data_IF_912296663845
#
_entry.id   IF_912296663845
#
_cell.length_a   1.000
_cell.length_b   1.000
_cell.length_c   1.000
_cell.angle_alpha   90.00
_cell.angle_beta   90.00
_cell.angle_gamma   90.00
#
_symmetry.space_group_name_H-M   'P 1'
#
loop_
_entity.id
_entity.type
_entity.pdbx_description
1 polymer ?
#
# COMPACT_ATOMS: atom_id res chain seq x y z
N UNK A 1 -30.78 -17.80 7.84
CA UNK A 1 -30.11 -17.01 6.54
C UNK A 1 -28.77 -15.65 6.61
N UNK A 2 -28.10 -15.94 5.67
CA UNK A 2 -26.73 -15.62 5.64
C UNK A 2 -26.99 -13.59 5.66
N UNK A 3 -26.44 -13.16 6.61
CA UNK A 3 -26.45 -11.43 6.97
C UNK A 3 -25.61 -10.91 6.14
N UNK A 4 -26.05 -9.97 5.53
CA UNK A 4 -24.48 -9.23 4.76
C UNK A 4 -24.18 -7.90 5.66
N UNK A 5 -22.20 -7.62 6.03
CA UNK A 5 -21.62 -6.77 6.82
C UNK A 5 -22.15 -5.53 5.96
N UNK A 6 -23.05 -4.82 6.58
CA UNK A 6 -24.26 -3.79 6.63
C UNK A 6 -23.03 -2.39 6.68
N UNK A 7 -21.51 -2.72 7.13
CA UNK A 7 -20.67 -1.97 6.84
C UNK A 7 -20.07 -2.00 5.13
N UNK A 8 -20.22 -2.21 4.32
CA UNK A 8 -19.83 -1.86 2.98
C UNK A 8 -20.96 -1.45 2.78
N UNK A 9 -22.30 -0.95 3.23
CA UNK A 9 -23.00 0.21 3.09
C UNK A 9 -22.55 1.61 3.12
N UNK A 10 -20.93 1.48 3.99
CA UNK A 10 -20.65 3.20 4.47
C UNK A 10 -19.55 3.51 3.39
N UNK A 11 -19.52 2.39 2.21
CA UNK A 11 -18.44 3.05 1.47
C UNK A 11 -18.82 3.29 0.20
N UNK A 12 -17.97 4.15 -0.22
CA UNK A 12 -19.00 5.37 -1.69
C UNK A 12 -19.21 4.07 -2.56
N UNK A 13 -20.10 4.67 -3.24
CA UNK A 13 -21.05 3.85 -4.15
C UNK A 13 -19.65 3.33 -5.53
N UNK A 14 -18.96 4.09 -5.96
CA UNK A 14 -18.63 3.88 -6.84
C UNK A 14 -16.76 4.33 -6.48
N UNK A 15 -16.05 3.16 -7.00
CA UNK A 15 -14.39 3.67 -6.99
C UNK A 15 -14.49 4.73 -7.95
N UNK A 16 -13.21 5.63 -7.56
CA UNK A 16 -13.11 6.99 -8.66
C UNK A 16 -12.63 6.14 -9.75
N UNK A 17 -11.70 5.58 -9.56
CA UNK A 17 -10.81 5.23 -11.07
C UNK A 17 -11.81 4.68 -11.74
N UNK A 18 -12.79 4.02 -11.54
CA UNK A 18 -13.96 3.33 -12.65
C UNK A 18 -14.80 4.10 -13.47
N UNK A 19 -15.79 5.53 -12.17
CA UNK A 19 -16.04 6.56 -12.61
C UNK A 19 -15.37 7.65 -13.53
N UNK A 20 -13.78 7.42 -13.40
CA UNK A 20 -13.20 8.72 -14.31
C UNK A 20 -13.14 7.36 -15.51
N UNK A 21 -12.70 6.48 -15.51
CA UNK A 21 -12.67 5.96 -16.93
C UNK A 21 -14.05 5.79 -17.37
N UNK A 22 -15.02 5.67 -17.08
CA UNK A 22 -16.46 6.16 -18.40
C UNK A 22 -16.53 7.07 -18.65
N UNK A 23 -16.28 8.51 -17.87
CA UNK A 23 -16.50 9.47 -18.48
C UNK A 23 -15.26 9.88 -19.20
N UNK A 24 -14.32 9.28 -19.27
CA UNK A 24 -13.66 9.05 -20.25
C UNK A 24 -13.70 8.90 -21.89
N UNK A 25 -14.14 7.42 -21.46
CA UNK A 25 -14.71 6.72 -22.52
C UNK A 25 -15.86 7.44 -23.20
N UNK A 26 -16.98 8.08 -22.76
CA UNK A 26 -17.72 8.70 -23.00
C UNK A 26 -17.44 9.96 -23.90
N UNK A 27 -16.70 10.95 -23.08
CA UNK A 27 -16.13 12.08 -23.99
C UNK A 27 -15.35 11.45 -25.31
N UNK A 28 -14.80 10.48 -25.26
CA UNK A 28 -14.11 10.00 -26.37
C UNK A 28 -15.13 9.82 -27.62
N UNK A 29 -16.23 8.99 -27.36
CA UNK A 29 -17.24 8.81 -27.73
C UNK A 29 -17.53 9.85 -28.80
N UNK A 30 -17.96 11.27 -27.90
CA UNK A 30 -18.14 12.05 -28.79
C UNK A 30 -17.56 12.99 -29.16
N UNK A 31 -15.73 12.87 -28.93
CA UNK A 31 -15.08 13.74 -29.19
C UNK A 31 -13.91 12.85 -30.28
N UNK A 32 -14.10 12.01 -31.08
CA UNK A 32 -13.41 10.80 -31.57
C UNK A 32 -11.82 11.10 -32.05
N UNK A 33 -12.18 12.69 -32.90
CA UNK A 33 -10.93 13.36 -32.90
C UNK A 33 -9.90 13.95 -31.98
N UNK A 34 -10.07 13.66 -30.66
CA UNK A 34 -9.76 14.84 -29.29
C UNK A 34 -9.09 13.60 -28.79
N UNK A 35 -7.56 13.95 -28.67
CA UNK A 35 -6.81 13.31 -27.69
C UNK A 35 -7.07 13.52 -26.41
N UNK A 36 -6.91 12.60 -25.70
CA UNK A 36 -7.47 12.82 -24.13
C UNK A 36 -6.19 12.55 -23.37
N UNK A 37 -5.54 13.51 -22.43
CA UNK A 37 -4.23 13.49 -21.75
C UNK A 37 -5.02 13.18 -20.35
N UNK A 38 -4.19 12.10 -20.43
CA UNK A 38 -4.56 11.69 -19.03
C UNK A 38 -3.40 11.75 -17.57
N UNK A 39 -3.61 12.64 -16.67
CA UNK A 39 -3.16 13.26 -15.65
C UNK A 39 -3.69 12.43 -14.01
N UNK A 40 -4.88 11.59 -14.37
CA UNK A 40 -5.35 11.18 -12.68
C UNK A 40 -4.45 9.93 -12.39
N UNK A 41 -4.05 8.63 -13.08
CA UNK A 41 -3.24 7.30 -12.30
C UNK A 41 -2.05 7.94 -13.38
N UNK A 42 -1.60 7.37 -11.75
CA UNK A 42 0.13 7.31 -12.11
C UNK A 42 0.62 5.91 -12.76
N UNK A 43 1.09 5.62 -13.63
CA UNK A 43 1.36 4.36 -13.99
C UNK A 43 2.54 4.55 -14.71
N UNK A 44 3.33 3.00 -14.72
CA UNK A 44 4.60 2.94 -15.31
C UNK A 44 4.73 2.85 -17.12
N UNK A 45 5.35 4.01 -17.21
CA UNK A 45 5.60 4.57 -18.98
C UNK A 45 7.06 4.25 -19.81
N UNK A 46 7.47 3.51 -18.46
CA UNK A 46 8.87 2.75 -19.75
C UNK A 46 8.35 1.01 -19.45
N UNK A 47 8.92 0.24 -20.40
CA UNK A 47 9.06 -0.81 -20.23
C UNK A 47 9.66 -1.12 -19.36
N UNK A 48 9.89 -2.90 -18.82
CA UNK A 48 10.48 -3.92 -17.81
C UNK A 48 12.04 -3.92 -18.38
N UNK A 49 12.76 -3.52 -17.79
CA UNK A 49 14.20 -3.96 -18.33
C UNK A 49 14.84 -5.33 -19.11
N UNK A 50 15.80 -5.35 -19.49
CA UNK A 50 15.83 -6.81 -20.09
C UNK A 50 16.42 -7.64 -19.33
N UNK A 51 17.06 -7.00 -18.09
CA UNK A 51 17.42 -8.35 -16.97
C UNK A 51 16.23 -8.68 -16.52
N UNK A 52 15.13 -7.93 -16.06
CA UNK A 52 13.61 -8.42 -15.49
C UNK A 52 13.02 -9.58 -16.74
N UNK A 53 12.99 -9.06 -18.10
CA UNK A 53 12.43 -9.92 -19.14
C UNK A 53 13.02 -11.24 -19.22
N UNK A 54 14.55 -11.19 -19.19
CA UNK A 54 14.94 -12.39 -19.09
C UNK A 54 15.12 -13.47 -17.58
N UNK A 55 15.45 -13.00 -16.78
CA UNK A 55 14.47 -13.82 -15.57
C UNK A 55 12.70 -13.99 -15.65
N UNK A 56 12.40 -13.39 -15.90
CA UNK A 56 10.81 -13.72 -16.34
C UNK A 56 10.49 -14.85 -17.24
N UNK A 57 11.52 -15.05 -18.29
CA UNK A 57 11.72 -16.41 -19.65
C UNK A 57 12.33 -17.47 -18.83
N UNK A 58 13.32 -17.37 -17.48
CA UNK A 58 14.16 -18.22 -17.44
C UNK A 58 13.06 -18.62 -16.07
N UNK A 59 11.88 -18.23 -16.11
CA UNK A 59 11.35 -19.11 -14.40
C UNK A 59 10.54 -19.15 -15.37
N UNK A 60 10.03 -19.03 -16.63
CA UNK A 60 9.20 -19.36 -17.19
C UNK A 60 9.50 -21.15 -18.13
N UNK A 61 10.64 -20.72 -18.09
CA UNK A 61 11.45 -22.12 -18.83
C UNK A 61 11.30 -23.21 -17.77
N UNK A 62 11.61 -22.81 -16.74
CA UNK A 62 11.46 -24.05 -15.37
C UNK A 62 10.57 -24.46 -15.59
N UNK A 63 9.31 -23.72 -15.42
CA UNK A 63 7.83 -23.93 -14.79
C UNK A 63 7.71 -25.23 -15.97
N UNK A 64 8.22 -24.81 -17.07
CA UNK A 64 8.11 -26.46 -18.49
C UNK A 64 8.76 -27.58 -18.01
N UNK A 65 9.53 -27.64 -17.55
CA UNK A 65 10.19 -29.12 -17.29
C UNK A 65 10.32 -29.44 -16.28
N UNK A 66 9.93 -30.81 -15.88
CA UNK A 66 9.14 -31.96 -14.58
C UNK A 66 10.60 -31.42 -13.48
N UNK A 67 11.53 -31.84 -14.15
CA UNK A 67 12.88 -31.32 -13.27
C UNK A 67 13.22 -30.13 -12.38
N UNK A 68 12.59 -29.30 -12.61
CA UNK A 68 12.76 -27.82 -12.46
C UNK A 68 11.39 -27.03 -12.26
N UNK A 69 10.21 -27.79 -12.26
CA UNK A 69 8.86 -27.61 -12.07
C UNK A 69 8.65 -27.10 -10.04
N UNK A 70 8.34 -26.01 -10.28
CA UNK A 70 7.52 -25.66 -8.41
C UNK A 70 5.94 -25.82 -8.80
N UNK A 71 5.48 -26.43 -7.49
CA UNK A 71 4.49 -26.55 -7.31
C UNK A 71 4.18 -25.57 -5.98
N UNK A 72 3.44 -25.88 -4.80
CA UNK A 72 2.85 -24.82 -3.95
C UNK A 72 4.15 -24.63 -3.08
N UNK A 73 4.81 -23.36 -3.39
CA UNK A 73 5.65 -22.79 -2.39
C UNK A 73 5.47 -22.67 -1.48
N UNK A 74 6.52 -22.59 -0.67
CA UNK A 74 6.63 -21.81 1.27
C UNK A 74 5.86 -20.85 1.46
N UNK A 75 4.62 -20.93 2.18
CA UNK A 75 3.80 -19.99 2.83
C UNK A 75 4.37 -18.70 3.33
N UNK A 76 5.24 -18.53 3.31
CA UNK A 76 6.32 -17.02 3.69
C UNK A 76 6.86 -16.49 2.24
N UNK A 77 6.57 -17.22 0.94
CA UNK A 77 7.79 -17.15 0.06
C UNK A 77 8.72 -18.08 0.08
N UNK A 78 9.75 -17.99 -1.06
CA UNK A 78 11.13 -18.88 -1.21
C UNK A 78 11.89 -18.18 -0.35
N UNK A 79 12.99 -18.69 0.16
CA UNK A 79 14.15 -18.49 0.86
C UNK A 79 14.83 -17.50 0.37
N UNK A 80 15.11 -17.98 -0.69
CA UNK A 80 16.09 -16.99 -1.79
C UNK A 80 15.79 -15.86 -1.67
N UNK A 81 14.57 -15.47 -2.03
CA UNK A 81 14.17 -14.27 -2.15
C UNK A 81 14.01 -13.42 -0.61
N UNK A 82 13.27 -13.90 0.08
CA UNK A 82 13.72 -13.29 1.77
C UNK A 82 15.05 -12.99 2.02
N UNK A 83 15.91 -13.76 1.68
CA UNK A 83 17.42 -13.50 2.03
C UNK A 83 17.33 -12.11 1.35
N UNK A 84 17.74 -12.22 -0.23
CA UNK A 84 17.92 -10.91 -0.77
C UNK A 84 17.14 -10.42 -0.53
N UNK A 85 15.95 -10.02 -0.01
CA UNK A 85 15.28 -8.69 0.65
C UNK A 85 15.86 -8.61 2.39
N UNK A 86 16.19 -9.47 2.76
CA UNK A 86 17.25 -8.72 4.02
C UNK A 86 18.39 -8.46 3.70
N UNK A 87 18.86 -8.79 2.91
CA UNK A 87 20.42 -8.29 2.14
C UNK A 87 20.18 -6.92 2.05
N UNK A 88 18.97 -6.52 1.44
CA UNK A 88 18.54 -5.15 0.68
C UNK A 88 18.31 -4.23 1.58
N UNK A 89 18.03 -4.72 3.01
CA UNK A 89 17.35 -4.01 4.57
C UNK A 89 18.68 -3.88 4.73
N UNK A 90 19.74 -5.03 4.88
CA UNK A 90 20.93 -4.73 5.51
C UNK A 90 21.74 -3.48 4.85
N UNK A 91 22.40 -3.43 3.68
CA UNK A 91 22.53 -2.25 2.79
C UNK A 91 22.02 -1.19 3.22
N UNK A 92 21.03 -0.88 4.10
CA UNK A 92 20.05 0.19 4.91
C UNK A 92 20.00 0.43 6.07
N UNK A 93 21.38 -0.26 6.88
CA UNK A 93 21.78 -0.53 8.04
C UNK A 93 20.48 -0.90 9.20
N UNK A 94 19.36 -1.68 8.33
CA UNK A 94 18.51 -2.33 8.77
C UNK A 94 18.52 -3.61 8.57
N UNK A 95 18.78 -4.69 9.88
CA UNK A 95 18.38 -5.92 10.42
C UNK A 95 17.47 -6.58 10.48
N UNK A 96 17.05 -7.47 9.12
CA UNK A 96 15.97 -8.53 9.33
C UNK A 96 15.96 -9.80 9.37
N UNK A 97 15.51 -11.08 9.92
CA UNK A 97 16.07 -12.25 9.85
C UNK A 97 14.93 -12.32 8.33
N UNK A 98 15.07 -13.47 7.77
CA UNK A 98 14.58 -13.79 6.78
C UNK A 98 12.69 -14.30 7.18
N UNK A 99 12.25 -14.46 8.52
CA UNK A 99 11.54 -15.19 9.10
C UNK A 99 10.38 -13.69 9.22
N UNK A 100 11.28 -12.70 9.34
CA UNK A 100 10.36 -11.93 9.54
C UNK A 100 9.78 -11.20 8.16
N UNK A 101 9.99 -12.00 7.14
CA UNK A 101 9.58 -11.07 5.48
C UNK A 101 8.47 -12.63 5.04
N UNK A 102 7.42 -11.38 4.81
CA UNK A 102 6.60 -12.48 3.87
C UNK A 102 6.40 -12.24 2.10
N UNK A 103 6.05 -13.06 1.30
CA UNK A 103 6.09 -12.52 -0.21
C UNK A 103 4.98 -12.52 -0.25
N UNK A 104 3.82 -11.58 -0.70
CA UNK A 104 2.41 -11.64 -1.28
C UNK A 104 2.23 -11.12 -2.57
N UNK A 105 1.12 -11.07 -3.15
CA UNK A 105 1.05 -10.92 -4.66
C UNK A 105 1.03 -9.54 -4.85
N UNK A 106 1.47 -8.71 -3.53
CA UNK A 106 1.57 -6.89 -3.51
C UNK A 106 1.01 -6.02 -2.65
N UNK A 107 1.24 -5.42 -1.93
CA UNK A 107 1.14 -4.75 -1.11
C UNK A 107 -0.66 -3.83 -0.91
N UNK A 108 -1.11 -4.04 -1.66
CA UNK A 108 -2.71 -3.91 -2.14
C UNK A 108 -3.45 -4.94 -0.96
N UNK A 109 -3.34 -6.40 -1.57
CA UNK A 109 -3.13 -7.90 -0.78
C UNK A 109 -2.96 -7.78 0.94
N UNK A 110 -1.69 -7.41 1.33
CA UNK A 110 -1.24 -6.97 2.16
C UNK A 110 -2.15 -6.45 3.25
N UNK A 111 -2.22 -5.22 2.52
CA UNK A 111 -3.12 -3.67 3.23
C UNK A 111 -4.54 -4.35 3.74
N UNK A 112 -5.09 -5.46 2.63
CA UNK A 112 -6.09 -5.60 3.19
C UNK A 112 -6.54 -6.62 4.47
N UNK A 113 -5.47 -7.88 4.09
CA UNK A 113 -5.66 -9.16 4.79
C UNK A 113 -4.63 -8.39 6.25
N UNK A 114 -4.18 -8.10 6.24
CA UNK A 114 -3.53 -7.45 7.86
C UNK A 114 -4.23 -6.62 8.68
N UNK A 115 -5.58 -6.67 8.02
CA UNK A 115 -6.31 -5.90 9.04
C UNK A 115 -7.32 -6.94 9.87
N UNK A 116 -6.93 -8.09 9.16
CA UNK A 116 -7.92 -9.68 10.00
C UNK A 116 -7.01 -9.97 11.76
N UNK A 117 -5.45 -9.73 11.58
CA UNK A 117 -4.56 -9.23 12.94
C UNK A 117 -5.15 -8.64 13.90
N UNK A 118 -5.95 -7.65 13.98
CA UNK A 118 -6.38 -6.22 14.68
C UNK A 118 -8.03 -6.45 14.48
N UNK A 119 -8.33 -6.45 16.34
CA UNK A 119 -9.53 -6.10 16.56
C UNK A 119 -10.43 -5.04 15.78
N UNK A 120 -11.64 -5.37 15.71
CA UNK A 120 -12.79 -4.38 15.14
C UNK A 120 -12.85 -2.79 16.02
N UNK A 121 -12.53 -3.28 16.96
CA UNK A 121 -12.42 -2.05 18.56
C UNK A 121 -11.29 -1.10 18.11
N UNK A 122 -10.39 -1.66 17.60
CA UNK A 122 -9.00 -0.17 17.47
C UNK A 122 -9.91 0.77 16.42
N UNK A 123 -9.19 1.54 17.41
CA UNK A 123 -9.10 3.27 16.64
C UNK A 123 -8.10 3.20 15.54
N UNK A 124 -8.09 3.86 14.41
CA UNK A 124 -6.93 4.04 12.74
C UNK A 124 -6.98 5.35 12.71
N UNK A 125 -5.98 5.69 12.86
CA UNK A 125 -5.16 6.80 12.54
C UNK A 125 -5.24 6.79 10.44
N UNK A 126 -5.69 7.65 9.81
CA UNK A 126 -5.59 7.89 8.67
C UNK A 126 -5.31 9.11 7.89
N UNK A 127 -3.76 9.41 7.00
CA UNK A 127 -4.08 10.75 6.74
C UNK A 127 -4.98 11.07 5.43
N UNK A 128 -5.74 12.36 5.51
CA UNK A 128 -6.35 12.80 4.20
C UNK A 128 -5.95 13.62 3.65
N UNK A 129 -5.39 13.26 2.40
CA UNK A 129 -5.49 12.43 1.43
C UNK A 129 -4.65 11.81 1.05
N UNK A 130 -5.27 10.39 1.13
CA UNK A 130 -4.31 9.27 1.04
C UNK A 130 -4.78 7.89 -0.03
N UNK A 131 -4.01 6.70 -0.13
CA UNK A 131 -4.70 5.95 -0.58
C UNK A 131 -5.98 5.21 -0.42
N UNK A 132 -7.33 4.59 -0.93
CA UNK A 132 -7.85 4.87 -0.69
C UNK A 132 -8.17 3.48 0.26
N UNK A 133 -7.44 2.55 -0.08
CA UNK A 133 -7.49 1.12 0.28
C UNK A 133 -7.65 1.37 2.10
N UNK A 134 -6.63 1.84 2.86
CA UNK A 134 -6.41 2.12 4.00
C UNK A 134 -7.79 2.33 4.72
N UNK A 135 -8.41 3.20 3.82
CA UNK A 135 -9.44 3.75 4.21
C UNK A 135 -10.96 2.57 4.33
N UNK A 136 -10.90 2.17 3.24
CA UNK A 136 -12.29 1.02 2.82
C UNK A 136 -12.05 -0.25 2.97
N UNK A 137 -10.41 -0.78 3.98
CA UNK A 137 -10.63 -1.91 4.29
C UNK A 137 -10.93 -1.56 6.24
N UNK A 138 -10.50 -0.32 6.50
CA UNK A 138 -10.97 -0.18 7.94
C UNK A 138 -12.44 -0.15 8.14
N UNK A 139 -13.43 0.61 7.02
CA UNK A 139 -14.66 1.09 6.92
C UNK A 139 -15.55 -0.70 6.91
N UNK A 140 -14.76 -1.33 5.60
CA UNK A 140 -15.12 -2.73 5.53
C UNK A 140 -15.49 -3.81 7.37
N UNK A 141 -14.07 -2.84 7.67
CA UNK A 141 -13.97 -4.16 9.02
C UNK A 141 -14.84 -3.27 10.31
N UNK A 142 -15.53 -2.17 10.13
CA UNK A 142 -16.31 -1.16 11.08
C UNK A 142 -14.94 -0.83 11.95
N UNK A 143 -14.60 -0.22 11.98
CA UNK A 143 -13.09 0.31 13.15
C UNK A 143 -13.98 1.93 13.14
N UNK A 144 -13.41 2.14 13.71
CA UNK A 144 -13.16 3.94 14.67
C UNK A 144 -11.88 4.75 13.64
N UNK A 145 -12.39 5.14 12.92
CA UNK A 145 -11.44 6.39 11.71
C UNK A 145 -11.25 7.35 12.51
N UNK A 146 -10.19 7.94 12.55
CA UNK A 146 -9.55 8.83 12.68
C UNK A 146 -8.72 9.76 11.85
N UNK A 147 -9.43 10.69 11.04
CA UNK A 147 -8.60 11.31 9.74
C UNK A 147 -7.98 12.59 10.16
N UNK A 148 -6.36 12.05 9.87
CA UNK A 148 -5.51 13.21 9.97
C UNK A 148 -5.20 13.99 8.54
N UNK A 149 -5.46 15.32 9.22
CA UNK A 149 -5.69 16.35 7.94
C UNK A 149 -4.31 16.85 7.51
N UNK A 150 -4.15 16.36 6.19
CA UNK A 150 -2.74 16.20 5.33
C UNK A 150 -3.34 17.15 4.50
N UNK A 151 -2.70 18.89 4.37
CA UNK A 151 -2.88 19.95 3.39
C UNK A 151 -1.32 20.81 3.58
N UNK A 152 -1.75 21.69 2.50
CA UNK A 152 -0.70 22.45 1.84
C UNK A 152 0.08 23.41 3.59
N UNK A 153 -0.36 23.84 4.68
CA UNK A 153 0.05 24.16 5.70
C UNK A 153 1.15 23.29 6.03
N UNK A 154 0.62 22.16 6.29
CA UNK A 154 1.47 20.85 6.80
C UNK A 154 2.36 20.07 6.00
N UNK A 155 2.67 20.76 4.79
CA UNK A 155 3.54 20.18 3.67
C UNK A 155 2.57 18.85 3.39
N UNK A 156 1.14 18.53 3.90
CA UNK A 156 0.65 17.33 3.24
C UNK A 156 1.60 16.12 4.37
N UNK A 157 1.96 16.37 5.41
CA UNK A 157 2.57 15.46 6.28
C UNK A 157 1.97 16.15 7.84
N UNK A 158 0.86 15.00 8.00
CA UNK A 158 0.41 15.32 9.46
C UNK A 158 1.10 14.82 10.33
N UNK A 159 1.39 15.33 11.38
CA UNK A 159 1.98 14.78 12.69
C UNK A 159 1.44 14.14 13.61
N UNK A 160 1.57 13.48 14.69
CA UNK A 160 1.02 12.84 15.78
C UNK A 160 0.40 13.74 16.57
N UNK A 161 -1.05 13.87 16.79
CA UNK A 161 -2.22 14.24 17.55
C UNK A 161 -1.30 14.09 19.17
N UNK A 162 -2.45 15.06 19.60
CA UNK A 162 -1.92 15.36 21.51
C UNK A 162 -3.40 14.95 21.92
N UNK A 163 -4.24 15.45 20.86
CA UNK A 163 -5.40 15.43 21.87
C UNK A 163 -6.36 13.50 21.77
N UNK A 164 -5.80 12.73 20.70
CA UNK A 164 -6.60 11.64 20.74
C UNK A 164 -5.58 10.52 20.77
N UNK A 165 -6.46 9.27 20.56
CA UNK A 165 -4.76 8.10 20.39
C UNK A 165 -5.73 7.13 19.34
N UNK A 166 -5.22 6.69 18.76
CA UNK A 166 -5.11 4.99 18.18
C UNK A 166 -4.31 4.02 18.24
N UNK A 167 -4.77 2.56 17.70
CA UNK A 167 -4.26 1.70 17.92
C UNK A 167 -3.49 1.09 16.92
N UNK A 168 -3.73 1.61 15.65
CA UNK A 168 -3.48 1.80 14.39
C UNK A 168 -3.07 2.42 13.54
N UNK A 169 -1.38 2.86 13.24
CA UNK A 169 -1.69 4.30 12.45
C UNK A 169 -1.02 3.62 10.92
N UNK A 170 -1.83 4.34 9.98
CA UNK A 170 -1.17 4.02 8.50
C UNK A 170 -0.06 5.28 8.05
N UNK A 171 0.48 5.20 7.56
CA UNK A 171 1.59 5.94 6.73
C UNK A 171 2.02 5.72 5.50
N UNK A 172 2.15 6.47 4.82
CA UNK A 172 2.36 6.25 3.13
C UNK A 172 3.84 7.34 2.86
N UNK A 173 4.91 6.97 2.93
CA UNK A 173 6.27 7.95 2.55
C UNK A 173 6.59 7.24 1.34
N UNK A 174 7.20 7.72 -0.02
CA UNK A 174 6.39 8.73 -0.40
C UNK A 174 4.77 8.63 -0.52
N UNK A 175 3.91 9.58 -0.30
CA UNK A 175 2.42 9.32 -0.15
C UNK A 175 1.79 9.48 -1.28
N UNK A 176 0.75 8.49 -1.27
CA UNK A 176 -0.06 8.54 -2.78
C UNK A 176 -1.18 9.11 -2.12
N UNK A 177 -1.93 10.29 -2.59
CA UNK A 177 -1.44 11.14 -3.90
C UNK A 177 -0.73 12.16 -3.71
N UNK A 178 -0.09 12.66 -2.71
CA UNK A 178 0.48 13.73 -2.50
C UNK A 178 2.20 14.04 -2.89
N UNK A 179 2.45 12.74 -3.09
CA UNK A 179 4.07 12.48 -3.33
C UNK A 179 5.46 13.07 -1.80
N UNK A 180 3.93 13.68 -0.90
CA UNK A 180 4.85 14.34 0.54
C UNK A 180 5.56 13.19 1.00
N UNK A 181 7.25 12.97 1.43
CA UNK A 181 8.15 12.15 2.51
C UNK A 181 8.14 12.85 3.19
N UNK A 182 8.18 11.57 4.30
CA UNK A 182 8.69 12.55 6.01
C UNK A 182 9.90 12.13 6.23
N UNK A 183 10.67 13.19 6.30
CA UNK A 183 11.81 12.86 7.28
C UNK A 183 12.12 12.18 7.84
N UNK A 184 13.43 11.92 8.35
CA UNK A 184 14.23 11.26 9.86
C UNK A 184 13.22 11.54 10.74
N UNK A 185 13.78 12.92 11.38
CA UNK A 185 13.02 13.46 12.18
C UNK A 185 11.32 13.70 12.85
N UNK A 186 10.86 13.22 11.28
CA UNK A 186 9.58 13.48 12.01
C UNK A 186 8.94 11.88 11.94
N UNK A 187 9.37 10.82 11.16
CA UNK A 187 9.14 10.01 11.22
C UNK A 187 9.50 9.37 13.08
N UNK A 188 10.31 9.75 13.36
CA UNK A 188 10.63 9.57 14.97
C UNK A 188 10.00 9.89 15.60
N UNK A 189 9.17 10.81 15.33
CA UNK A 189 7.92 10.91 15.94
C UNK A 189 7.04 10.58 16.13
N UNK A 190 6.57 9.83 15.08
CA UNK A 190 5.76 8.91 14.30
C UNK A 190 5.57 7.48 15.64
N UNK A 191 7.17 7.37 15.30
CA UNK A 191 8.06 6.08 16.32
C UNK A 191 7.82 6.44 18.24
N UNK A 192 8.14 7.61 18.49
CA UNK A 192 8.15 7.88 19.73
C UNK A 192 6.21 7.65 20.08
N UNK A 193 5.68 8.20 19.68
CA UNK A 193 4.02 7.99 19.72
C UNK A 193 3.37 6.85 20.10
N UNK A 194 3.80 5.97 18.80
CA UNK A 194 3.67 4.76 18.67
C UNK A 194 3.71 3.49 19.98
N UNK A 195 5.22 3.82 20.27
CA UNK A 195 6.07 3.18 21.21
C UNK A 195 4.98 4.06 22.77
N UNK A 196 4.79 5.10 23.12
CA UNK A 196 4.10 5.63 24.35
C UNK A 196 2.65 5.18 24.33
N UNK A 197 2.27 5.05 23.04
CA UNK A 197 0.68 4.46 23.16
C UNK A 197 0.28 3.27 22.56
N UNK A 198 1.34 2.20 22.80
CA UNK A 198 1.19 0.96 22.25
C UNK A 198 1.02 0.84 20.72
N UNK A 199 0.90 1.64 19.88
CA UNK A 199 0.11 1.57 18.55
C UNK A 199 0.85 0.68 17.94
N UNK A 200 0.63 0.33 16.38
CA UNK A 200 0.89 -0.52 15.40
C UNK A 200 1.08 0.99 14.13
N UNK A 201 2.25 0.80 13.31
CA UNK A 201 2.44 1.58 12.45
C UNK A 201 2.68 0.65 11.44
N UNK A 202 1.50 0.64 10.37
CA UNK A 202 1.57 0.32 8.92
C UNK A 202 2.22 1.12 7.83
N UNK A 203 3.14 0.64 7.94
CA UNK A 203 4.34 2.06 6.80
C UNK A 203 4.09 1.63 5.52
N UNK A 204 3.83 1.69 4.61
CA UNK A 204 3.43 1.61 3.15
C UNK A 204 4.93 2.29 2.42
N UNK A 205 5.71 2.01 2.07
CA UNK A 205 6.76 2.10 1.27
C UNK A 205 7.54 2.17 0.11
N UNK A 206 5.87 1.86 -0.94
CA UNK A 206 5.88 1.14 -2.02
C UNK A 206 6.55 2.05 -3.50
N UNK A 207 6.69 3.49 -2.64
CA UNK A 207 7.43 4.49 -3.37
C UNK A 207 8.99 4.84 -3.17
N UNK A 208 9.78 4.04 -1.91
CA UNK A 208 10.50 4.46 -1.46
C UNK A 208 12.11 4.78 -2.20
N UNK A 209 12.01 4.04 -3.44
CA UNK A 209 12.95 4.26 -4.78
C UNK A 209 12.94 5.35 -5.50
N UNK A 210 12.07 6.23 -5.11
CA UNK A 210 11.83 7.53 -5.63
C UNK A 210 12.10 8.66 -5.22
N UNK A 211 12.55 8.28 -3.61
CA UNK A 211 13.50 9.17 -2.66
C UNK A 211 14.71 9.50 -2.93
N UNK A 212 14.94 11.01 -3.89
CA UNK A 212 16.23 11.60 -4.21
C UNK A 212 17.09 11.92 -2.90
#
# INVERSE_FOLDING_TARGET
>A
MAQINLNFLKLKENYLFSDIAKKIAAYQKENPQKKVIRLGIGDVTLPLSSSVVSAIKAAADEMGRAETFHGYGPEQGYAFLREEIASYYLKREVRLSPDEIFISDGAKSDIGNITDLFSADNTVFIPDPVYPVYLDTNIMNGRKIVFLNANQENGFLPMPPTDCKADLIYLCSPNNPTGAVYSKTQLRKWVDYALEHKAVILFDAAYEAYIT
#
